data_IF_247026050001
#
_entry.id   IF_247026050001
#
_cell.length_a   1.000
_cell.length_b   1.000
_cell.length_c   1.000
_cell.angle_alpha   90.00
_cell.angle_beta   90.00
_cell.angle_gamma   90.00
#
_symmetry.space_group_name_H-M   'P 1'
#
loop_
_entity.id
_entity.type
_entity.pdbx_description
1 polymer ?
#
# COMPACT_ATOMS: atom_id res chain seq x y z
N UNK A 1 11.22 -6.80 -3.32
CA UNK A 1 10.66 -6.55 -4.18
C UNK A 1 10.99 -7.22 -5.83
N UNK A 2 11.93 -7.45 -6.32
CA UNK A 2 12.38 -8.98 -7.36
C UNK A 2 12.02 -10.18 -6.18
N UNK A 3 12.38 -10.50 -5.62
CA UNK A 3 12.06 -11.98 -4.72
C UNK A 3 10.41 -12.13 -4.60
N UNK A 4 9.84 -11.29 -4.39
CA UNK A 4 7.93 -10.87 -4.63
C UNK A 4 7.67 -11.38 -5.88
N UNK A 5 8.15 -10.36 -6.84
CA UNK A 5 7.31 -10.36 -8.01
C UNK A 5 8.20 -12.23 -9.08
N UNK A 6 9.23 -12.13 -9.23
CA UNK A 6 9.96 -13.42 -9.90
C UNK A 6 10.01 -14.61 -8.98
N UNK A 7 10.39 -14.33 -8.21
CA UNK A 7 10.56 -15.55 -7.07
C UNK A 7 8.89 -16.37 -6.90
N UNK A 8 8.18 -15.51 -5.56
CA UNK A 8 6.84 -15.66 -5.79
C UNK A 8 6.09 -15.46 -6.76
N UNK A 9 6.08 -14.80 -7.51
CA UNK A 9 4.79 -14.63 -8.28
C UNK A 9 5.61 -15.31 -9.54
N UNK A 10 6.43 -15.52 -9.96
CA UNK A 10 6.64 -16.17 -11.19
C UNK A 10 6.95 -15.49 -12.09
N UNK A 11 7.08 -14.37 -12.19
CA UNK A 11 7.13 -13.20 -13.40
C UNK A 11 8.55 -13.55 -13.90
N UNK A 12 8.66 -13.79 -15.23
CA UNK A 12 9.75 -13.95 -15.83
C UNK A 12 11.35 -12.93 -15.33
N UNK A 13 12.11 -13.14 -14.86
CA UNK A 13 13.25 -12.36 -14.80
C UNK A 13 13.63 -11.17 -16.02
N UNK A 14 13.65 -12.03 -17.38
CA UNK A 14 13.80 -11.07 -18.26
C UNK A 14 12.66 -9.71 -18.56
N UNK A 15 11.45 -10.41 -18.15
CA UNK A 15 10.71 -9.35 -18.39
C UNK A 15 10.82 -8.18 -17.02
N UNK A 16 11.12 -9.06 -16.42
CA UNK A 16 11.09 -7.92 -14.62
C UNK A 16 12.24 -6.64 -15.21
N UNK A 17 13.22 -7.08 -15.40
CA UNK A 17 14.25 -5.92 -15.44
C UNK A 17 14.48 -5.47 -17.04
N UNK A 18 13.96 -5.62 -17.99
CA UNK A 18 13.67 -5.22 -19.08
C UNK A 18 12.74 -4.59 -19.67
N UNK A 19 11.35 -4.54 -19.29
CA UNK A 19 10.28 -4.11 -20.00
C UNK A 19 9.61 -3.74 -18.67
N UNK A 20 8.98 -4.32 -17.77
CA UNK A 20 7.97 -4.20 -16.59
C UNK A 20 8.71 -2.86 -16.22
N UNK A 21 7.55 -2.22 -16.11
CA UNK A 21 7.04 -0.20 -15.19
C UNK A 21 6.99 -0.40 -14.40
N UNK A 22 7.18 0.74 -13.49
CA UNK A 22 6.63 0.50 -11.70
C UNK A 22 5.44 0.31 -11.25
N UNK A 23 4.49 0.83 -12.21
CA UNK A 23 3.10 0.79 -12.29
C UNK A 23 2.63 -0.15 -12.27
N UNK A 24 3.03 -1.34 -13.06
CA UNK A 24 2.68 -2.83 -13.27
C UNK A 24 3.62 -3.58 -12.32
N UNK A 25 4.62 -2.96 -11.58
CA UNK A 25 5.17 -4.10 -10.53
C UNK A 25 4.13 -3.32 -8.83
N UNK A 26 3.51 -2.18 -8.68
CA UNK A 26 3.07 -1.89 -7.68
C UNK A 26 1.41 -2.57 -8.24
N UNK A 27 1.12 -3.03 -9.51
CA UNK A 27 -0.56 -3.18 -9.48
C UNK A 27 -0.05 -4.97 -9.12
N UNK A 28 0.65 -5.33 -9.71
CA UNK A 28 1.17 -6.84 -9.37
C UNK A 28 1.22 -7.17 -7.80
N UNK A 29 2.13 -6.49 -7.29
CA UNK A 29 2.10 -6.70 -5.86
C UNK A 29 0.93 -6.08 -4.80
N UNK A 30 0.05 -5.23 -5.48
CA UNK A 30 -1.31 -5.20 -5.11
C UNK A 30 -2.48 -6.33 -5.16
N UNK A 31 -1.86 -7.27 -6.67
CA UNK A 31 -3.07 -8.57 -6.97
C UNK A 31 -2.61 -9.79 -6.25
N UNK A 32 -1.08 -9.55 -6.11
CA UNK A 32 -0.39 -10.89 -4.84
C UNK A 32 -0.81 -10.88 -3.64
N UNK A 33 -1.61 -9.96 -3.09
CA UNK A 33 -1.90 -9.51 -1.50
C UNK A 33 -3.33 -9.78 -1.35
N UNK A 34 -4.30 -9.73 -2.69
CA UNK A 34 -5.95 -9.92 -2.81
C UNK A 34 -6.42 -11.05 -1.61
N UNK A 35 -5.28 -12.29 -1.43
CA UNK A 35 -5.74 -13.35 -0.54
C UNK A 35 -5.79 -12.63 0.79
N UNK A 36 -4.48 -12.30 1.57
CA UNK A 36 -4.29 -11.36 2.72
C UNK A 36 -5.05 -10.43 2.88
N UNK A 37 -5.23 -9.66 2.01
CA UNK A 37 -6.69 -8.71 2.38
C UNK A 37 -8.28 -9.08 2.72
N UNK A 38 -8.17 -10.24 1.99
CA UNK A 38 -9.76 -11.02 2.06
C UNK A 38 -9.63 -11.60 3.18
N UNK A 39 -8.64 -12.41 3.54
CA UNK A 39 -8.66 -13.29 5.23
C UNK A 39 -8.73 -11.94 6.13
N UNK A 40 -7.85 -11.28 6.08
CA UNK A 40 -7.64 -9.65 7.08
C UNK A 40 -9.49 -9.00 7.31
N UNK A 41 -10.01 -8.87 5.93
CA UNK A 41 -11.24 -8.27 6.31
C UNK A 41 -12.34 -9.82 6.42
N UNK A 42 -12.65 -10.50 6.75
CA UNK A 42 -13.03 -11.75 7.38
C UNK A 42 -12.84 -11.73 8.11
N UNK A 43 -11.69 -11.56 8.79
CA UNK A 43 -11.23 -11.45 10.32
C UNK A 43 -11.71 -10.25 11.13
N UNK A 44 -11.66 -8.93 10.53
CA UNK A 44 -12.30 -8.02 10.78
C UNK A 44 -13.52 -8.12 10.87
N UNK A 45 -14.49 -8.56 10.40
CA UNK A 45 -15.60 -8.90 9.96
C UNK A 45 -16.67 -9.97 11.35
N UNK A 46 -15.66 -10.68 11.53
CA UNK A 46 -15.40 -11.39 13.08
C UNK A 46 -15.71 -11.18 13.73
N UNK A 47 -14.59 -10.07 14.20
CA UNK A 47 -14.25 -9.16 15.19
C UNK A 47 -15.29 -8.09 15.00
N UNK A 48 -15.99 -7.52 14.66
CA UNK A 48 -16.92 -6.70 14.48
C UNK A 48 -17.84 -7.28 15.21
N UNK A 49 -18.51 -8.46 14.58
CA UNK A 49 -19.51 -9.79 15.40
C UNK A 49 -19.85 -9.75 16.39
N UNK A 50 -18.63 -9.88 16.98
CA UNK A 50 -18.53 -10.93 18.39
C UNK A 50 -18.45 -8.90 19.81
N UNK A 51 -17.62 -7.97 18.66
CA UNK A 51 -17.87 -7.00 19.61
C UNK A 51 -19.19 -6.30 19.85
N UNK A 52 -19.96 -5.89 18.93
CA UNK A 52 -21.40 -5.44 18.34
C UNK A 52 -22.48 -6.52 19.31
N UNK A 53 -22.04 -7.81 19.65
CA UNK A 53 -22.83 -8.74 20.73
C UNK A 53 -22.77 -8.21 22.24
N UNK A 54 -21.45 -7.68 22.21
CA UNK A 54 -20.85 -7.43 23.93
C UNK A 54 -21.00 -6.01 24.43
N UNK A 55 -21.32 -5.32 23.19
CA UNK A 55 -20.98 -3.66 23.54
C UNK A 55 -22.50 -3.37 23.80
N UNK A 56 -22.91 -2.22 24.43
CA UNK A 56 -24.17 -1.22 24.58
C UNK A 56 -24.44 -0.82 23.70
N UNK A 57 -23.29 -0.30 23.02
CA UNK A 57 -23.16 0.77 21.69
C UNK A 57 -23.22 0.13 20.23
N UNK A 58 -23.41 0.91 19.04
CA UNK A 58 -22.89 0.70 18.00
C UNK A 58 -21.54 0.61 17.77
N UNK A 59 -21.05 0.24 17.27
CA UNK A 59 -19.50 0.04 16.55
C UNK A 59 -19.54 0.13 15.34
N UNK A 60 -18.86 0.55 14.68
CA UNK A 60 -18.63 0.84 13.41
C UNK A 60 -17.51 -0.25 12.73
N UNK A 61 -17.53 -1.01 11.54
CA UNK A 61 -16.72 -1.96 11.18
C UNK A 61 -14.85 -1.87 11.05
N UNK A 62 -15.12 -0.47 10.84
CA UNK A 62 -13.57 0.50 10.65
C UNK A 62 -13.26 0.74 12.39
N UNK A 63 -13.65 0.54 13.34
CA UNK A 63 -13.44 1.12 14.76
C UNK A 63 -12.17 -0.58 15.50
N UNK A 64 -13.17 -1.50 14.64
CA UNK A 64 -12.59 -2.90 15.18
C UNK A 64 -11.05 -3.46 15.08
N UNK A 65 -10.50 -3.37 13.52
CA UNK A 65 -9.14 -3.33 12.99
C UNK A 65 -9.21 -3.25 11.97
N UNK A 66 -8.15 -1.92 11.92
CA UNK A 66 -8.39 -0.76 10.70
C UNK A 66 -6.51 -1.60 9.97
N UNK A 67 -6.71 -1.84 8.77
CA UNK A 67 -6.28 -2.56 7.47
C UNK A 67 -5.10 -1.05 6.91
N UNK A 68 -3.86 -1.80 6.91
CA UNK A 68 -2.96 -0.44 6.44
C UNK A 68 -3.42 -0.14 5.41
N UNK A 69 -3.50 -0.42 4.71
CA UNK A 69 -4.31 0.00 3.02
C UNK A 69 -5.36 1.44 3.35
N UNK A 70 -5.70 1.77 4.38
CA UNK A 70 -7.00 2.48 4.47
C UNK A 70 -6.11 3.42 5.37
N UNK A 71 -4.88 4.00 5.72
CA UNK A 71 -4.10 4.30 6.35
C UNK A 71 -4.47 5.64 5.06
N UNK A 72 -5.24 6.80 5.86
CA UNK A 72 -5.47 8.28 4.67
C UNK A 72 -4.22 8.86 4.37
N UNK A 73 -4.11 8.65 2.93
CA UNK A 73 -2.89 8.96 2.77
C UNK A 73 -2.88 10.54 3.20
N UNK A 74 -1.96 11.13 3.99
CA UNK A 74 -2.01 12.21 4.89
C UNK A 74 -1.20 13.20 3.23
N UNK A 75 -1.40 13.91 3.05
CA UNK A 75 -1.80 15.23 2.10
C UNK A 75 -0.31 15.66 2.44
N UNK A 76 0.31 15.44 1.11
CA UNK A 76 2.11 16.15 1.52
C UNK A 76 2.04 17.22 1.42
N UNK A 77 2.68 17.73 2.77
CA UNK A 77 2.73 19.16 3.25
C UNK A 77 3.36 19.70 2.34
N UNK A 78 2.59 20.72 2.06
CA UNK A 78 2.75 21.82 0.88
C UNK A 78 4.63 22.35 1.45
N UNK A 79 4.96 22.27 2.92
CA UNK A 79 6.07 22.66 2.72
C UNK A 79 7.09 21.87 2.22
N UNK A 80 6.52 20.49 2.67
CA UNK A 80 7.70 19.22 2.43
C UNK A 80 8.19 19.14 1.00
N UNK A 81 6.90 19.66 0.26
CA UNK A 81 6.68 19.65 -1.53
C UNK A 81 7.55 20.60 -1.95
N UNK A 82 7.69 21.79 -1.60
CA UNK A 82 8.65 23.01 -2.05
C UNK A 82 10.02 22.73 -1.32
N UNK A 83 10.23 22.14 -0.59
CA UNK A 83 11.80 21.61 -0.35
C UNK A 83 12.45 20.69 -1.52
N UNK A 84 11.68 19.80 -1.32
CA UNK A 84 11.99 18.57 -2.46
C UNK A 84 11.76 19.47 -3.88
N UNK A 85 11.14 20.29 -4.46
CA UNK A 85 11.29 21.15 -5.44
C UNK A 85 12.52 21.59 -5.79
N UNK A 86 13.11 22.65 -4.17
CA UNK A 86 14.56 23.56 -4.59
C UNK A 86 15.64 23.07 -4.43
N UNK A 87 15.08 21.72 -3.90
CA UNK A 87 16.24 20.45 -3.80
C UNK A 87 16.54 19.80 -5.44
N UNK A 88 15.57 19.52 -6.13
CA UNK A 88 15.93 19.08 -7.19
C UNK A 88 16.07 20.53 -8.02
N UNK A 89 16.28 21.11 -8.23
CA UNK A 89 16.65 22.60 -8.92
C UNK A 89 17.96 22.87 -8.68
N UNK A 90 18.35 22.10 -7.59
CA UNK A 90 19.73 22.22 -6.88
C UNK A 90 20.83 21.57 -7.73
N UNK A 91 20.24 20.38 -7.48
CA UNK A 91 20.89 19.17 -8.34
C UNK A 91 20.83 18.88 -9.97
N UNK A 92 19.90 19.59 -10.31
CA UNK A 92 19.86 19.88 -11.56
C UNK A 92 20.87 20.93 -12.26
N UNK A 93 21.44 22.25 -11.22
CA UNK A 93 22.38 22.84 -11.77
C UNK A 93 23.64 22.25 -11.20
N UNK A 94 23.85 21.69 -10.54
CA UNK A 94 25.36 21.25 -9.74
C UNK A 94 25.36 20.10 -11.06
N UNK A 95 24.29 19.27 -12.04
CA UNK A 95 24.76 18.38 -13.21
C UNK A 95 25.22 18.92 -14.71
N UNK A 96 24.87 20.35 -14.60
CA UNK A 96 25.21 21.40 -15.51
C UNK A 96 26.38 21.82 -15.63
#
# INVERSE_FOLDING_TARGET
>A
MYEEIVGRGGVSPAYFFDSMDFYEAARYLEGMRRKEKFELEKTRLIMWSVFQSQCRKDIALEDVFVIDDEKKVEKPDEEELNELRKRAKKFEREMT
#
